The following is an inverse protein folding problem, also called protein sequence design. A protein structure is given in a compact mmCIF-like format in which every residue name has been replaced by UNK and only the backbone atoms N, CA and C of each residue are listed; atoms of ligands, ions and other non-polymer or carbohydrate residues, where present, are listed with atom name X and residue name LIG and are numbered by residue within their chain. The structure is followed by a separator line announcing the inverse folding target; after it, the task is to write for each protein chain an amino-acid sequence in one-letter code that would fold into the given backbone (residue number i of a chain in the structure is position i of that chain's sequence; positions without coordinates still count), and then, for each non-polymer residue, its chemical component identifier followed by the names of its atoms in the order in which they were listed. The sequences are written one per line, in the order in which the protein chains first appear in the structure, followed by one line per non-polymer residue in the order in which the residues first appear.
data_IF_770443197105
#
_entry.id   IF_770443197105
#
_cell.length_a   1.000
_cell.length_b   1.000
_cell.length_c   1.000
_cell.angle_alpha   90.00
_cell.angle_beta   90.00
_cell.angle_gamma   90.00
#
_symmetry.space_group_name_H-M   'P 1'
#
loop_
_entity.id
_entity.type
_entity.pdbx_description
1 polymer ?
#
# COMPACT_ATOMS: atom_id res chain seq x y z
N UNK A 1 -19.69 40.21 12.65
CA UNK A 1 -19.49 38.92 13.01
C UNK A 1 -20.58 38.07 12.95
N UNK A 2 -20.77 37.00 12.54
CA UNK A 2 -22.41 36.32 12.92
C UNK A 2 -21.78 35.15 13.70
N UNK A 3 -21.66 35.15 15.06
CA UNK A 3 -21.98 34.10 16.23
C UNK A 3 -22.63 32.56 15.84
N UNK A 4 -21.86 31.87 15.49
CA UNK A 4 -22.48 30.45 15.17
C UNK A 4 -23.08 29.92 16.65
N UNK A 5 -24.24 29.80 17.18
CA UNK A 5 -24.68 29.12 18.51
C UNK A 5 -24.51 27.82 18.16
N UNK A 6 -23.94 26.85 18.49
CA UNK A 6 -23.47 25.41 18.49
C UNK A 6 -23.60 25.09 20.08
N UNK A 7 -25.05 24.51 20.45
CA UNK A 7 -25.30 23.75 21.60
C UNK A 7 -24.84 24.35 23.10
N UNK A 8 -25.23 25.68 23.11
CA UNK A 8 -25.52 26.12 24.48
C UNK A 8 -24.26 25.84 25.43
N UNK A 9 -23.34 25.88 25.20
CA UNK A 9 -21.54 26.32 25.99
C UNK A 9 -21.48 27.19 25.50
N UNK A 10 -20.65 28.31 26.06
CA UNK A 10 -19.97 29.46 25.60
C UNK A 10 -18.84 28.71 25.52
N UNK A 11 -18.01 28.85 24.23
CA UNK A 11 -16.73 28.32 23.67
C UNK A 11 -15.90 29.84 23.60
N UNK A 12 -15.67 30.26 25.29
CA UNK A 12 -14.91 31.06 25.06
C UNK A 12 -13.24 31.12 24.38
N UNK A 13 -12.96 29.92 24.12
CA UNK A 13 -11.74 29.97 23.43
C UNK A 13 -12.09 29.56 21.64
N UNK A 14 -11.54 31.00 21.16
CA UNK A 14 -11.20 31.08 19.91
C UNK A 14 -10.74 29.80 19.00
N UNK A 15 -9.53 29.36 19.84
CA UNK A 15 -8.64 28.22 19.04
C UNK A 15 -9.58 26.91 18.93
N UNK A 16 -10.52 26.45 20.21
CA UNK A 16 -11.28 25.24 19.92
C UNK A 16 -12.17 25.78 19.44
N UNK A 17 -13.23 26.19 18.80
CA UNK A 17 -13.88 26.64 18.20
C UNK A 17 -13.43 26.57 16.27
N UNK A 18 -12.41 27.40 16.40
CA UNK A 18 -11.51 26.71 14.81
C UNK A 18 -11.20 25.68 14.57
N UNK A 19 -10.84 24.65 15.99
CA UNK A 19 -10.09 23.59 15.77
C UNK A 19 -12.14 23.23 15.55
N UNK A 20 -12.80 23.05 16.29
CA UNK A 20 -14.21 22.10 16.19
C UNK A 20 -15.05 22.87 14.32
N UNK A 21 -14.82 23.69 13.70
CA UNK A 21 -14.76 23.95 12.24
C UNK A 21 -14.17 23.37 11.60
N UNK A 22 -12.96 23.41 11.68
CA UNK A 22 -11.86 22.58 10.95
C UNK A 22 -12.18 20.72 10.71
N UNK A 23 -12.80 20.59 11.95
CA UNK A 23 -13.11 19.11 12.38
C UNK A 23 -14.26 18.84 11.75
N UNK A 24 -15.38 19.73 11.47
CA UNK A 24 -16.43 19.93 10.58
C UNK A 24 -16.38 19.59 9.31
N UNK A 25 -15.03 20.41 8.77
CA UNK A 25 -14.40 20.04 7.60
C UNK A 25 -14.11 18.98 7.20
N UNK A 26 -13.48 18.38 7.29
CA UNK A 26 -12.63 16.73 7.70
C UNK A 26 -13.89 15.89 7.81
N UNK A 27 -14.56 15.79 8.83
CA UNK A 27 -15.70 14.92 8.66
C UNK A 27 -16.32 14.38 7.90
N UNK A 28 -16.64 16.29 6.87
CA UNK A 28 -17.26 15.84 5.40
C UNK A 28 -16.48 15.26 4.19
N UNK A 29 -15.32 14.72 4.75
CA UNK A 29 -15.23 14.10 3.39
C UNK A 29 -14.05 15.48 2.88
N UNK A 30 -13.29 16.70 3.21
CA UNK A 30 -12.79 17.71 2.80
C UNK A 30 -11.60 17.61 2.19
N UNK A 31 -11.13 17.35 1.42
CA UNK A 31 -9.61 17.26 0.72
C UNK A 31 -8.66 18.51 1.32
N UNK A 32 -7.66 18.12 1.65
CA UNK A 32 -6.71 18.30 2.58
C UNK A 32 -6.69 20.40 2.19
N UNK A 33 -6.27 20.18 0.99
CA UNK A 33 -6.39 21.38 0.03
C UNK A 33 -7.52 22.35 -0.19
N UNK A 34 -8.62 22.10 -0.04
CA UNK A 34 -10.06 22.44 0.08
C UNK A 34 -9.81 22.99 1.55
N UNK A 35 -9.20 22.64 2.57
CA UNK A 35 -9.37 22.81 4.10
C UNK A 35 -8.31 24.50 3.90
N UNK A 36 -7.26 23.80 3.74
CA UNK A 36 -6.36 24.78 3.45
C UNK A 36 -6.88 26.05 2.82
N UNK A 37 -7.22 26.00 1.46
CA UNK A 37 -7.51 27.44 1.05
C UNK A 37 -8.65 28.05 2.22
N UNK A 38 -10.01 27.10 2.49
CA UNK A 38 -10.82 27.72 2.65
C UNK A 38 -10.05 28.74 4.66
N UNK A 39 -9.19 27.61 5.04
CA UNK A 39 -8.66 28.50 6.20
C UNK A 39 -7.84 29.83 6.16
N UNK A 40 -7.66 29.60 5.12
CA UNK A 40 -6.90 30.98 4.24
C UNK A 40 -7.46 31.64 4.39
N UNK A 41 -8.69 31.75 3.41
CA UNK A 41 -9.28 32.75 3.57
C UNK A 41 -10.27 33.14 4.28
N UNK A 42 -10.34 32.56 5.57
CA UNK A 42 -10.90 32.31 6.85
C UNK A 42 -10.12 33.31 7.81
N UNK A 43 -8.71 33.74 7.95
CA UNK A 43 -7.51 34.15 8.76
C UNK A 43 -7.39 32.96 10.06
N UNK A 44 -7.78 31.31 9.37
CA UNK A 44 -7.50 30.48 10.72
C UNK A 44 -6.02 30.03 10.13
N UNK A 45 -5.37 30.03 10.99
CA UNK A 45 -3.98 28.99 11.12
C UNK A 45 -4.46 28.10 11.42
N UNK A 46 -3.74 27.07 10.42
CA UNK A 46 -4.21 25.49 10.28
C UNK A 46 -3.24 25.36 11.66
N UNK A 47 -3.48 24.25 11.98
CA UNK A 47 -2.58 23.58 13.49
C UNK A 47 -0.97 23.44 12.34
N UNK A 48 -0.36 23.90 13.13
CA UNK A 48 1.17 23.34 12.68
C UNK A 48 1.40 21.73 12.94
N UNK A 49 1.49 21.52 11.68
CA UNK A 49 1.84 19.71 11.60
C UNK A 49 2.72 19.60 12.74
N UNK A 50 3.17 19.05 13.93
CA UNK A 50 4.42 19.39 14.35
C UNK A 50 5.53 18.37 13.79
N UNK A 51 6.44 18.65 13.63
CA UNK A 51 7.07 17.43 13.41
C UNK A 51 7.61 16.02 13.58
N UNK A 52 7.76 15.35 12.94
CA UNK A 52 7.94 13.94 13.47
C UNK A 52 8.56 13.69 13.97
N UNK A 53 8.13 13.07 15.73
CA UNK A 53 9.17 12.99 16.94
C UNK A 53 10.53 12.24 16.36
N UNK A 54 11.78 12.64 17.16
CA UNK A 54 12.84 12.22 17.02
C UNK A 54 12.83 10.94 17.99
N UNK A 55 11.69 10.88 18.86
CA UNK A 55 11.99 9.24 19.98
C UNK A 55 10.40 9.20 20.24
N UNK A 56 9.86 8.21 20.64
CA UNK A 56 10.18 6.90 20.45
C UNK A 56 10.39 6.39 19.13
N UNK A 57 11.39 5.95 18.87
CA UNK A 57 11.83 5.16 17.60
C UNK A 57 10.90 4.14 17.27
N UNK A 58 11.02 4.01 15.84
CA UNK A 58 9.89 3.05 14.79
C UNK A 58 10.78 1.36 15.14
N UNK A 59 10.14 0.45 15.46
CA UNK A 59 10.73 -0.52 15.77
C UNK A 59 10.16 -1.41 14.47
N UNK A 60 11.18 -2.05 13.69
CA UNK A 60 11.36 -3.12 12.96
C UNK A 60 10.88 -4.23 13.22
N UNK A 61 10.46 -5.20 13.83
CA UNK A 61 10.87 -6.59 14.47
C UNK A 61 11.67 -7.28 13.32
N UNK A 62 12.74 -8.35 13.93
CA UNK A 62 13.42 -9.13 13.43
C UNK A 62 12.73 -9.86 12.22
N UNK A 63 12.94 -9.89 10.80
CA UNK A 63 12.55 -10.19 9.60
C UNK A 63 12.80 -11.68 10.29
N UNK A 64 13.90 -12.13 10.43
CA UNK A 64 14.02 -13.57 10.55
C UNK A 64 13.52 -13.86 11.38
N UNK A 65 13.04 -13.51 12.56
CA UNK A 65 12.06 -14.56 13.71
C UNK A 65 10.20 -14.44 13.22
N UNK A 66 10.38 -13.81 11.70
CA UNK A 66 8.80 -13.82 11.33
C UNK A 66 8.73 -14.68 9.74
N UNK A 67 9.71 -15.78 9.69
CA UNK A 67 9.72 -16.63 8.78
C UNK A 67 8.14 -17.39 8.17
N UNK A 68 7.74 -16.80 7.45
CA UNK A 68 6.23 -16.88 7.14
C UNK A 68 6.16 -18.56 6.62
N UNK A 69 6.88 -19.25 6.01
CA UNK A 69 7.66 -20.32 5.59
C UNK A 69 7.45 -21.72 6.45
N UNK A 70 7.77 -21.25 7.43
CA UNK A 70 7.51 -22.04 9.08
C UNK A 70 5.97 -21.82 9.37
N UNK A 71 5.17 -21.19 9.36
CA UNK A 71 3.87 -21.48 9.73
C UNK A 71 3.23 -22.32 8.55
N UNK A 72 2.15 -23.12 9.30
CA UNK A 72 1.78 -24.37 8.82
C UNK A 72 0.58 -24.01 8.32
N UNK A 73 -0.81 -22.87 8.96
CA UNK A 73 -1.74 -22.17 8.45
C UNK A 73 -1.85 -20.32 8.06
N UNK A 74 -1.79 -20.04 7.07
CA UNK A 74 -1.68 -18.89 6.44
C UNK A 74 -3.04 -18.28 6.78
N UNK A 75 -3.39 -16.61 7.02
CA UNK A 75 -4.81 -16.00 6.68
C UNK A 75 -4.91 -15.76 5.16
N UNK A 76 -6.26 -15.17 5.01
CA UNK A 76 -6.46 -15.04 3.49
C UNK A 76 -5.75 -14.03 3.08
N UNK A 77 -5.04 -12.87 3.61
CA UNK A 77 -4.05 -11.66 3.59
C UNK A 77 -2.83 -12.44 2.86
N UNK A 78 -2.40 -13.15 3.88
CA UNK A 78 -0.98 -14.08 3.61
C UNK A 78 -1.51 -15.00 2.47
N UNK A 79 -1.66 -15.39 2.32
CA UNK A 79 -2.47 -16.76 0.79
C UNK A 79 -2.32 -15.66 -0.10
N UNK A 80 -3.31 -14.73 -0.21
CA UNK A 80 -3.11 -13.75 -1.46
C UNK A 80 -1.69 -13.11 -2.04
N UNK A 81 -1.45 -12.83 -0.33
CA UNK A 81 -0.19 -11.77 -0.81
C UNK A 81 0.89 -12.88 -1.53
N UNK A 82 0.96 -14.32 -1.07
CA UNK A 82 1.64 -15.38 -1.65
C UNK A 82 1.42 -15.57 -3.27
N UNK A 83 -0.16 -15.72 -3.69
CA UNK A 83 -0.50 -15.33 -4.69
C UNK A 83 -0.14 -14.04 -6.18
N UNK A 84 -0.61 -12.97 -5.29
CA UNK A 84 0.37 -11.99 -6.29
C UNK A 84 1.81 -12.18 -6.26
N UNK A 85 2.39 -11.85 -4.96
CA UNK A 85 3.50 -11.84 -5.76
C UNK A 85 5.37 -13.11 -5.56
N UNK A 86 4.39 -13.98 -4.86
CA UNK A 86 5.62 -15.32 -5.08
C UNK A 86 6.65 -15.08 -3.51
N UNK A 87 6.54 -14.34 -2.47
CA UNK A 87 8.03 -14.33 -2.60
C UNK A 87 7.70 -14.16 -0.69
N UNK A 88 8.48 -15.05 0.32
CA UNK A 88 7.81 -14.87 1.51
C UNK A 88 8.11 -13.48 2.09
N UNK A 89 8.85 -12.59 1.19
CA UNK A 89 8.89 -11.09 2.08
C UNK A 89 7.54 -10.14 2.35
N UNK A 90 6.50 -11.01 1.22
CA UNK A 90 5.65 -10.18 0.39
C UNK A 90 4.28 -10.83 1.50
N UNK A 91 4.50 -12.31 1.81
CA UNK A 91 3.74 -12.50 2.86
C UNK A 91 3.64 -12.46 4.93
N UNK A 92 5.39 -12.63 4.47
CA UNK A 92 5.31 -12.15 6.28
C UNK A 92 4.84 -10.76 6.34
N UNK A 93 4.95 -9.35 5.43
CA UNK A 93 4.37 -8.09 5.77
C UNK A 93 2.72 -8.07 5.68
N UNK A 94 2.20 -9.56 5.16
CA UNK A 94 0.26 -9.75 5.86
C UNK A 94 0.73 -10.30 6.66
N UNK A 95 1.32 -10.44 7.52
CA UNK A 95 1.29 -11.43 8.37
C UNK A 95 1.14 -10.76 9.60
N UNK A 96 -0.13 -10.90 10.37
CA UNK A 96 -0.92 -9.85 11.60
C UNK A 96 0.30 -10.15 12.92
N UNK A 97 1.17 -11.56 12.75
CA UNK A 97 1.99 -11.40 14.15
C UNK A 97 3.18 -10.19 14.24
N UNK A 98 3.95 -10.16 12.64
CA UNK A 98 4.55 -9.48 12.59
C UNK A 98 4.13 -8.33 12.61
N UNK A 99 3.21 -7.84 11.72
CA UNK A 99 2.41 -6.40 12.00
C UNK A 99 1.69 -5.82 13.50
N UNK A 100 1.56 -6.48 14.26
CA UNK A 100 1.58 -6.11 15.56
C UNK A 100 2.69 -5.64 16.21
N UNK A 101 3.53 -6.12 16.22
CA UNK A 101 5.23 -5.92 16.59
C UNK A 101 5.87 -4.82 15.96
N UNK A 102 5.43 -4.10 14.63
CA UNK A 102 5.98 -3.57 13.77
C UNK A 102 5.31 -2.16 14.15
N UNK A 103 6.40 -1.12 15.15
CA UNK A 103 5.38 0.32 15.44
C UNK A 103 5.96 1.31 14.29
N UNK A 104 5.05 2.09 14.04
CA UNK A 104 5.43 3.17 12.99
C UNK A 104 4.30 4.41 13.64
N UNK A 105 5.03 5.82 13.17
CA UNK A 105 4.43 6.73 13.49
C UNK A 105 3.71 7.18 12.61
N UNK A 106 2.21 7.36 13.13
CA UNK A 106 1.29 7.81 12.11
C UNK A 106 0.44 8.97 12.65
N UNK A 107 0.39 10.16 12.17
CA UNK A 107 -0.01 11.28 12.16
C UNK A 107 -1.85 10.90 12.14
N UNK A 108 -1.96 11.88 13.38
CA UNK A 108 -3.57 11.85 13.87
C UNK A 108 -4.30 13.18 13.59
N UNK A 109 -5.15 13.80 12.98
CA UNK A 109 -5.19 15.02 13.19
C UNK A 109 -5.69 15.60 13.94
N UNK A 110 -5.89 15.23 15.03
CA UNK A 110 -6.27 15.89 16.45
C UNK A 110 -5.47 15.30 17.56
N UNK A 111 -4.42 14.60 17.56
CA UNK A 111 -3.35 13.92 18.72
C UNK A 111 -2.22 13.76 18.24
N UNK A 112 -1.87 14.52 17.18
CA UNK A 112 -0.20 14.83 16.62
C UNK A 112 0.34 13.08 16.06
N UNK A 113 1.64 12.85 16.01
CA UNK A 113 1.97 12.02 15.51
C UNK A 113 1.65 11.44 16.96
N UNK A 114 1.56 9.39 16.70
CA UNK A 114 1.04 8.78 17.56
C UNK A 114 1.63 7.64 17.22
N UNK A 115 2.84 6.64 17.93
CA UNK A 115 3.32 5.84 17.57
C UNK A 115 2.68 4.36 18.01
N UNK A 116 1.98 3.76 16.66
CA UNK A 116 1.32 2.19 17.18
C UNK A 116 1.63 1.05 16.28
N UNK A 117 1.33 0.10 16.19
CA UNK A 117 1.30 -1.12 14.98
C UNK A 117 1.10 -0.39 13.87
N UNK A 118 1.66 -1.25 13.05
CA UNK A 118 1.17 -1.06 11.46
C UNK A 118 -0.58 -1.51 11.74
N UNK A 119 -1.16 -2.04 12.82
CA UNK A 119 -2.09 -2.65 12.52
C UNK A 119 -2.45 -4.20 11.36
N UNK A 120 -3.53 -4.55 12.04
CA UNK A 120 -3.85 -6.27 11.22
C UNK A 120 -3.89 -5.64 9.65
N UNK A 121 -3.38 -6.49 8.72
CA UNK A 121 -3.92 -6.82 7.31
C UNK A 121 -5.50 -7.29 6.85
N UNK A 122 -5.51 -6.53 6.02
CA UNK A 122 -7.47 -6.83 5.65
C UNK A 122 -7.30 -6.84 4.30
N UNK A 123 -7.92 -7.46 3.21
CA UNK A 123 -8.03 -7.21 2.04
C UNK A 123 -8.08 -5.89 0.97
N UNK A 124 -8.81 -4.95 2.17
CA UNK A 124 -8.96 -3.58 1.83
C UNK A 124 -7.52 -2.71 1.88
N UNK A 125 -6.79 -3.12 2.90
CA UNK A 125 -5.56 -2.75 3.15
C UNK A 125 -4.50 -3.66 2.29
N UNK A 126 -4.98 -3.78 1.78
CA UNK A 126 -3.63 -5.25 0.26
C UNK A 126 -3.75 -3.82 -0.48
N UNK A 127 -5.07 -3.36 -0.96
CA UNK A 127 -5.06 -2.14 -2.06
C UNK A 127 -4.17 -1.40 -2.09
N UNK A 128 -3.48 -1.01 -0.91
CA UNK A 128 -2.69 0.26 -0.24
C UNK A 128 -1.33 -0.56 -0.53
N UNK A 129 -1.25 -1.75 -0.54
CA UNK A 129 0.40 -2.37 -0.34
C UNK A 129 0.04 -2.39 -1.79
N UNK A 130 -0.59 -2.77 -3.00
CA UNK A 130 -0.28 -2.88 -4.15
C UNK A 130 0.07 -1.93 -4.99
N UNK A 131 -0.57 -0.61 -4.70
CA UNK A 131 0.03 0.59 -5.12
C UNK A 131 1.45 1.48 -4.89
N UNK A 132 1.91 0.87 -3.74
CA UNK A 132 3.03 1.28 -2.93
C UNK A 132 4.24 0.46 -3.09
N UNK A 133 3.92 -1.28 -2.82
CA UNK A 133 5.54 -1.95 -3.08
C UNK A 133 5.75 -2.76 -4.65
N UNK A 134 6.50 -3.48 -4.82
CA UNK A 134 6.74 -4.01 -6.15
C UNK A 134 6.02 -4.66 -7.03
N UNK A 135 5.52 -4.03 -8.08
CA UNK A 135 4.69 -4.62 -8.88
C UNK A 135 4.21 -5.62 -8.68
N UNK A 136 3.04 -6.47 -8.51
CA UNK A 136 3.35 -7.94 -8.27
C UNK A 136 2.97 -8.81 -9.42
N UNK A 137 3.33 -10.19 -9.75
CA UNK A 137 2.94 -11.36 -11.21
C UNK A 137 1.83 -11.02 -11.29
N UNK A 138 0.84 -10.84 -10.46
CA UNK A 138 -0.70 -10.38 -11.01
C UNK A 138 -1.54 -10.00 -10.02
N UNK A 139 -2.27 -8.73 -10.86
CA UNK A 139 -3.00 -8.08 -9.12
C UNK A 139 -3.54 -8.73 -8.05
N UNK A 140 -3.89 -7.54 -7.31
CA UNK A 140 -4.68 -8.07 -6.29
C UNK A 140 -6.28 -8.58 -6.33
N UNK A 141 -6.53 -8.37 -7.09
CA UNK A 141 -7.95 -8.39 -8.00
C UNK A 141 -8.17 -10.08 -8.45
N UNK A 142 -7.07 -10.34 -9.08
CA UNK A 142 -6.92 -11.42 -9.82
C UNK A 142 -6.35 -12.63 -9.23
N UNK A 143 -5.12 -12.11 -8.27
CA UNK A 143 -4.98 -13.08 -6.66
C UNK A 143 -5.98 -13.42 -5.86
N UNK A 144 -6.95 -12.56 -6.14
CA UNK A 144 -7.90 -12.99 -5.29
C UNK A 144 -9.10 -13.97 -6.02
N UNK A 145 -9.54 -13.65 -6.80
CA UNK A 145 -9.82 -14.49 -8.05
C UNK A 145 -9.79 -15.78 -8.13
N UNK A 146 -8.76 -15.85 -8.43
CA UNK A 146 -7.84 -17.10 -8.48
C UNK A 146 -7.87 -17.73 -7.32
N UNK A 147 -7.61 -17.26 -5.91
CA UNK A 147 -7.70 -18.13 -4.73
C UNK A 147 -9.34 -18.61 -4.84
N UNK A 148 -10.55 -18.18 -4.71
CA UNK A 148 -11.61 -17.93 -4.78
C UNK A 148 -11.76 -19.09 -5.76
N UNK A 149 -11.64 -19.30 -7.16
CA UNK A 149 -11.85 -20.50 -7.99
C UNK A 149 -10.79 -22.14 -7.36
N UNK A 150 -9.99 -21.40 -6.91
CA UNK A 150 -9.40 -23.08 -6.33
C UNK A 150 -10.07 -23.34 -5.04
N UNK A 151 -10.80 -22.64 -3.72
CA UNK A 151 -11.37 -22.79 -3.31
C UNK A 151 -13.27 -23.40 -3.56
N UNK A 152 -13.24 -23.09 -4.73
CA UNK A 152 -14.73 -23.47 -5.31
C UNK A 152 -14.51 -24.96 -5.73
N UNK A 153 -13.01 -25.38 -6.68
CA UNK A 153 -13.14 -26.75 -7.51
C UNK A 153 -12.80 -27.77 -6.16
N UNK A 154 -12.14 -27.51 -4.73
CA UNK A 154 -11.91 -28.22 -3.78
C UNK A 154 -10.61 -28.65 -3.82
N UNK A 155 -9.80 -27.83 -4.76
CA UNK A 155 -8.27 -27.70 -5.36
C UNK A 155 -7.51 -27.26 -3.58
N UNK A 156 -8.28 -26.78 -2.86
CA UNK A 156 -7.75 -26.60 -1.62
C UNK A 156 -8.91 -26.70 -0.77
N UNK A 157 -8.25 -27.05 1.01
CA UNK A 157 -9.35 -26.41 1.76
C UNK A 157 -9.01 -25.36 2.87
N UNK A 158 -10.42 -24.88 3.16
CA UNK A 158 -10.14 -23.68 4.14
C UNK A 158 -10.49 -23.77 5.50
N UNK A 159 -10.20 -23.72 6.48
CA UNK A 159 -10.97 -23.72 7.85
C UNK A 159 -11.47 -22.29 8.46
N UNK A 160 -12.54 -21.92 9.22
CA UNK A 160 -12.85 -20.95 10.00
C UNK A 160 -13.73 -21.15 10.81
N UNK A 161 -13.54 -19.61 11.45
CA UNK A 161 -14.49 -19.99 13.03
C UNK A 161 -16.28 -19.12 12.11
N UNK A 162 -16.70 -19.80 12.76
CA UNK A 162 -18.86 -19.64 12.54
C UNK A 162 -18.70 -18.37 13.41
N UNK A 163 -19.14 -17.36 12.56
CA UNK A 163 -19.37 -16.16 13.40
C UNK A 163 -20.52 -16.18 14.70
N UNK A 164 -21.62 -17.18 14.17
CA UNK A 164 -22.90 -17.30 14.67
C UNK A 164 -22.94 -18.43 16.46
N UNK A 165 -22.06 -19.59 15.97
CA UNK A 165 -21.30 -20.48 17.10
C UNK A 165 -20.45 -20.55 17.77
N UNK A 166 -19.40 -19.86 17.12
CA UNK A 166 -18.03 -20.29 17.39
C UNK A 166 -17.12 -21.36 17.08
N UNK A 167 -18.11 -22.30 16.30
CA UNK A 167 -17.33 -23.20 16.16
C UNK A 167 -16.19 -23.07 14.99
N UNK A 168 -14.82 -24.00 14.96
CA UNK A 168 -14.33 -24.30 13.54
C UNK A 168 -14.62 -25.19 13.02
N UNK A 169 -15.15 -24.80 11.73
CA UNK A 169 -15.46 -25.80 10.78
C UNK A 169 -14.41 -25.70 9.25
N UNK A 170 -14.73 -26.30 8.61
CA UNK A 170 -14.57 -26.59 7.17
C UNK A 170 -14.82 -25.84 6.14
N UNK A 171 -15.09 -24.43 5.23
CA UNK A 171 -16.10 -23.86 4.51
C UNK A 171 -16.20 -25.18 3.24
N UNK A 172 -17.30 -25.32 2.68
CA UNK A 172 -17.95 -25.65 1.78
C UNK A 172 -17.41 -25.38 0.98
N UNK A 173 -17.12 -26.16 -0.46
CA UNK A 173 -16.74 -25.47 -2.02
C UNK A 173 -17.71 -25.03 -2.58
N UNK A 174 -18.89 -25.38 -2.22
CA UNK A 174 -20.01 -24.32 -2.97
C UNK A 174 -20.63 -23.14 -2.32
N UNK A 175 -19.85 -22.98 -0.99
CA UNK A 175 -20.43 -21.94 -0.47
C UNK A 175 -19.78 -20.76 -1.18
N UNK A 176 -18.11 -20.57 -1.73
CA UNK A 176 -17.61 -19.96 -1.66
C UNK A 176 -18.12 -18.79 -3.18
N UNK A 177 -19.00 -19.05 -3.70
CA UNK A 177 -19.23 -18.60 -4.92
C UNK A 177 -20.38 -17.44 -4.37
N UNK A 178 -20.71 -18.00 -2.86
CA UNK A 178 -22.47 -16.93 -2.33
C UNK A 178 -21.21 -16.10 -1.17
N UNK A 179 -19.94 -15.83 -1.04
CA UNK A 179 -19.50 -15.51 0.30
C UNK A 179 -18.48 -13.94 -0.57
N UNK A 180 -18.44 -13.05 0.12
CA UNK A 180 -17.46 -11.72 0.12
C UNK A 180 -17.06 -11.51 1.05
N UNK A 181 -15.60 -10.92 0.95
CA UNK A 181 -15.10 -10.10 2.31
C UNK A 181 -15.52 -8.98 2.63
N UNK A 182 -15.55 -9.36 3.55
CA UNK A 182 -16.03 -7.77 4.79
C UNK A 182 -15.35 -7.73 6.06
N UNK A 183 -15.21 -6.44 6.12
CA UNK A 183 -14.04 -5.80 7.48
C UNK A 183 -15.43 -5.79 9.12
N UNK A 184 -14.48 -6.60 9.42
CA UNK A 184 -15.18 -6.39 10.77
C UNK A 184 -15.35 -5.20 11.14
N UNK A 185 -16.26 -4.08 11.37
CA UNK A 185 -16.67 -2.24 12.14
C UNK A 185 -15.50 -2.08 12.97
N UNK A 186 -15.53 -3.23 14.20
CA UNK A 186 -14.58 -2.90 15.85
C UNK A 186 -13.85 -3.22 15.68
N UNK A 187 -13.27 -4.33 15.22
CA UNK A 187 -11.86 -5.22 14.92
C UNK A 187 -10.84 -4.59 14.02
N UNK A 188 -11.65 -4.42 12.47
CA UNK A 188 -10.50 -3.60 11.71
C UNK A 188 -9.58 -5.21 11.24
N UNK A 189 -9.45 -6.03 11.66
CA UNK A 189 -8.36 -6.86 11.91
C UNK A 189 -8.32 -8.10 11.65
N UNK A 190 -9.54 -8.96 11.16
CA UNK A 190 -9.98 -10.18 10.87
C UNK A 190 -10.41 -10.11 9.62
N UNK A 191 -9.99 -11.26 8.67
CA UNK A 191 -10.94 -11.03 7.40
C UNK A 191 -12.04 -11.95 7.80
N UNK A 192 -12.76 -10.87 7.40
CA UNK A 192 -14.22 -11.75 7.88
C UNK A 192 -15.17 -12.32 6.44
N UNK A 193 -16.36 -12.94 6.41
CA UNK A 193 -17.20 -13.08 5.03
C UNK A 193 -18.14 -13.44 5.67
N UNK A 194 -18.77 -12.53 4.36
CA UNK A 194 -20.21 -12.62 4.76
C UNK A 194 -20.68 -13.07 3.65
N UNK A 195 -22.23 -13.68 3.35
CA UNK A 195 -23.08 -13.88 2.55
C UNK A 195 -23.22 -12.72 1.38
N UNK A 196 -23.10 -12.95 0.49
CA UNK A 196 -23.24 -11.84 -1.02
C UNK A 196 -24.86 -11.32 -0.74
N UNK A 197 -25.63 -11.98 -0.42
CA UNK A 197 -27.01 -11.77 -0.12
C UNK A 197 -27.34 -10.79 1.00
N UNK A 198 -26.59 -10.90 1.83
CA UNK A 198 -26.89 -10.68 3.61
C UNK A 198 -25.70 -10.16 4.19
N UNK A 199 -25.02 -8.94 3.16
CA UNK A 199 -23.20 -8.60 3.32
C UNK A 199 -23.18 -7.79 5.08
N UNK A 200 -24.51 -7.52 5.39
CA UNK A 200 -23.99 -7.06 6.96
C UNK A 200 -23.89 -7.98 8.05
N UNK A 201 -24.10 -9.44 7.34
CA UNK A 201 -23.86 -10.40 8.53
C UNK A 201 -22.63 -10.86 8.39
N UNK A 202 -21.53 -11.10 9.29
CA UNK A 202 -20.43 -11.88 9.18
C UNK A 202 -21.00 -13.24 9.22
N UNK A 203 -20.12 -14.27 8.37
CA UNK A 203 -20.64 -15.22 8.66
C UNK A 203 -19.16 -16.53 9.06
N UNK A 204 -18.23 -15.78 8.44
CA UNK A 204 -16.82 -16.55 9.40
C UNK A 204 -16.33 -16.04 9.49
N UNK A 205 -14.98 -16.08 10.81
CA UNK A 205 -13.77 -14.92 10.97
C UNK A 205 -12.56 -15.67 10.84
N UNK A 206 -11.25 -15.77 11.01
CA UNK A 206 -10.58 -16.00 11.16
C UNK A 206 -9.93 -17.19 10.31
N UNK A 207 -10.26 -17.06 9.27
CA UNK A 207 -10.25 -17.49 7.95
C UNK A 207 -8.54 -18.47 7.87
N UNK A 208 -8.04 -19.75 7.68
CA UNK A 208 -7.30 -19.94 7.44
C UNK A 208 -6.99 -20.89 6.60
N UNK A 209 -6.17 -21.32 5.46
CA UNK A 209 -5.50 -21.81 5.08
C UNK A 209 -3.92 -22.57 5.11
N UNK A 210 -3.88 -23.99 4.71
CA UNK A 210 -2.86 -24.79 4.96
C UNK A 210 -1.78 -23.80 3.90
N UNK A 211 -0.63 -23.61 4.24
CA UNK A 211 0.73 -23.10 3.67
C UNK A 211 0.61 -24.09 2.25
N UNK A 212 1.13 -25.33 2.70
CA UNK A 212 0.90 -26.32 1.71
C UNK A 212 0.62 -26.78 0.52
N UNK A 213 -1.14 -26.41 0.98
CA UNK A 213 -1.67 -26.44 -0.40
C UNK A 213 -1.78 -25.11 -1.11
N UNK A 214 -1.91 -24.14 -0.45
CA UNK A 214 -1.41 -22.95 -1.53
C UNK A 214 -0.16 -22.53 -2.16
N UNK A 215 0.65 -23.06 -1.33
CA UNK A 215 2.07 -23.21 -2.29
C UNK A 215 2.42 -24.42 -3.13
N UNK A 216 1.44 -25.51 -2.78
CA UNK A 216 1.17 -26.47 -4.21
C UNK A 216 0.15 -26.13 -5.13
N UNK A 217 -1.16 -25.16 -4.72
CA UNK A 217 -1.61 -24.82 -6.44
C UNK A 217 -0.93 -23.89 -7.15
N UNK A 218 0.03 -22.96 -6.23
CA UNK A 218 0.62 -21.64 -6.67
C UNK A 218 2.45 -21.64 -6.51
N UNK A 219 3.19 -22.55 -7.16
CA UNK A 219 4.72 -22.53 -6.96
C UNK A 219 5.44 -21.31 -6.66
N UNK A 220 6.38 -20.98 -6.08
CA UNK A 220 7.51 -20.03 -6.17
C UNK A 220 7.73 -20.12 -7.96
N UNK A 221 7.77 -18.75 -7.98
CA UNK A 221 8.08 -18.82 -9.30
C UNK A 221 9.47 -17.78 -9.15
N UNK A 222 10.39 -18.62 -9.76
CA UNK A 222 11.72 -18.73 -9.72
C UNK A 222 12.60 -17.42 -10.84
N UNK A 223 12.14 -16.78 -10.24
CA UNK A 223 12.77 -15.64 -11.39
C UNK A 223 14.42 -15.01 -10.58
N UNK A 224 15.00 -15.91 -12.13
CA UNK A 224 16.46 -16.01 -12.15
C UNK A 224 17.10 -14.50 -11.65
N UNK A 225 18.32 -14.95 -10.94
CA UNK A 225 19.05 -13.54 -10.23
C UNK A 225 19.07 -12.47 -11.28
N UNK A 226 19.16 -13.23 -12.42
CA UNK A 226 19.38 -11.93 -13.55
C UNK A 226 18.29 -11.32 -14.42
N UNK A 227 16.93 -11.33 -13.83
CA UNK A 227 16.06 -10.80 -13.78
C UNK A 227 15.37 -9.83 -12.59
N UNK A 228 15.95 -10.37 -11.60
CA UNK A 228 15.66 -9.45 -9.98
C UNK A 228 17.09 -8.23 -10.58
N UNK A 229 16.41 -6.72 -10.83
CA UNK A 229 17.37 -6.03 -10.66
C UNK A 229 17.99 -5.88 -11.75
N UNK A 230 17.25 -5.16 -12.63
CA UNK A 230 18.00 -4.46 -13.91
C UNK A 230 16.08 -3.97 -14.60
N UNK A 231 15.68 -3.19 -14.33
CA UNK A 231 15.91 -2.27 -15.28
C UNK A 231 16.74 -1.35 -15.63
N UNK A 232 16.65 -2.42 -17.34
CA UNK A 232 18.76 -2.43 -17.57
C UNK A 232 19.14 -1.04 -17.58
N UNK A 233 20.18 -0.83 -17.53
CA UNK A 233 20.96 0.74 -17.60
C UNK A 233 20.84 1.39 -18.61
N UNK A 234 20.68 0.18 -19.99
CA UNK A 234 19.89 0.74 -21.07
C UNK A 234 18.53 0.53 -21.07
N UNK A 235 17.39 0.73 -20.75
CA UNK A 235 16.33 0.75 -20.61
C UNK A 235 15.91 2.18 -19.76
N UNK A 236 16.87 1.92 -18.76
CA UNK A 236 16.69 3.66 -17.65
C UNK A 236 17.03 4.81 -18.80
N UNK A 237 18.40 4.32 -19.85
CA UNK A 237 19.03 5.63 -20.73
C UNK A 237 18.11 5.55 -21.17
N UNK A 238 17.79 4.53 -22.03
CA UNK A 238 16.14 4.70 -23.44
C UNK A 238 15.24 5.43 -22.96
N UNK A 239 14.67 5.78 -21.72
CA UNK A 239 13.39 6.34 -21.53
C UNK A 239 13.87 7.39 -20.71
N UNK A 240 14.94 7.85 -20.82
CA UNK A 240 16.20 8.79 -19.76
C UNK A 240 16.06 9.93 -21.71
N UNK A 241 16.72 9.16 -22.57
CA UNK A 241 16.96 9.65 -24.24
C UNK A 241 15.61 10.11 -24.59
N UNK A 242 14.64 9.00 -24.59
CA UNK A 242 13.40 9.67 -25.43
C UNK A 242 12.41 10.64 -24.60
N UNK A 243 12.33 10.82 -23.41
CA UNK A 243 12.19 12.18 -22.70
C UNK A 243 13.04 13.38 -22.92
N UNK A 244 14.23 13.70 -22.99
CA UNK A 244 15.14 14.17 -23.56
C UNK A 244 14.79 14.88 -25.42
N UNK A 245 14.71 13.79 -25.98
CA UNK A 245 14.56 14.19 -27.07
C UNK A 245 13.29 14.82 -27.48
N UNK A 246 12.10 14.51 -26.88
CA UNK A 246 10.62 15.12 -26.31
C UNK A 246 10.65 16.45 -26.33
N UNK A 247 11.57 16.44 -24.89
CA UNK A 247 11.61 17.65 -24.61
C UNK A 247 13.13 18.13 -23.90
N UNK A 248 13.69 18.75 -25.14
CA UNK A 248 15.46 18.97 -24.67
C UNK A 248 15.38 20.13 -23.71
N UNK A 249 14.73 20.77 -23.67
CA UNK A 249 14.62 21.84 -22.51
C UNK A 249 14.24 21.71 -21.11
N UNK A 250 14.02 20.00 -21.08
CA UNK A 250 13.28 19.09 -19.73
C UNK A 250 13.93 19.56 -18.23
N UNK A 251 13.77 20.15 -17.35
CA UNK A 251 14.26 20.26 -16.38
C UNK A 251 14.73 18.91 -15.11
N UNK A 252 15.92 19.36 -14.91
CA UNK A 252 16.33 18.11 -13.91
C UNK A 252 14.95 16.98 -12.99
N UNK A 253 13.82 17.97 -12.04
CA UNK A 253 13.09 17.33 -11.84
C UNK A 253 12.20 16.19 -12.80
N UNK A 254 11.75 16.25 -13.94
CA UNK A 254 11.15 15.09 -14.89
C UNK A 254 12.21 13.85 -14.66
N UNK A 255 13.59 14.36 -14.42
CA UNK A 255 13.79 12.93 -14.24
C UNK A 255 13.80 12.21 -13.72
N UNK A 256 14.11 12.88 -12.44
CA UNK A 256 13.61 12.44 -10.91
C UNK A 256 11.96 11.71 -10.50
N UNK A 257 11.37 12.68 -11.45
CA UNK A 257 9.67 11.86 -11.62
C UNK A 257 9.93 10.60 -12.23
N UNK A 258 10.86 10.49 -13.64
CA UNK A 258 10.64 9.42 -13.99
C UNK A 258 11.62 8.19 -13.85
N UNK A 259 12.20 8.18 -12.51
CA UNK A 259 12.76 7.77 -12.06
C UNK A 259 11.84 7.11 -10.58
N UNK A 260 10.81 7.92 -10.40
CA UNK A 260 10.21 7.17 -9.36
C UNK A 260 8.93 6.25 -10.64
N UNK A 261 8.97 6.50 -11.94
CA UNK A 261 8.09 5.72 -12.44
C UNK A 261 8.71 4.54 -13.23
N UNK A 262 9.92 4.68 -13.41
CA UNK A 262 10.42 3.25 -13.70
C UNK A 262 11.21 2.45 -12.51
N UNK A 263 10.55 2.63 -11.05
CA UNK A 263 10.96 1.83 -10.03
C UNK A 263 12.30 2.11 -10.49
N UNK A 264 13.30 2.99 -10.53
CA UNK A 264 15.17 2.88 -10.66
C UNK A 264 15.42 3.72 -9.67
N UNK A 265 16.70 3.38 -9.18
CA UNK A 265 17.57 4.17 -8.69
C UNK A 265 17.91 5.71 -8.72
N UNK A 266 17.38 6.70 -8.34
CA UNK A 266 17.37 8.18 -8.66
C UNK A 266 18.98 8.32 -9.52
N UNK A 267 19.88 7.87 -8.60
CA UNK A 267 21.08 8.02 -9.18
C UNK A 267 21.35 7.59 -10.25
N UNK A 268 20.77 6.06 -10.86
CA UNK A 268 20.73 5.67 -11.91
C UNK A 268 20.10 6.75 -13.44
N UNK A 269 19.09 6.89 -12.72
CA UNK A 269 18.46 8.02 -13.95
C UNK A 269 18.90 9.16 -13.91
N UNK A 270 19.85 10.09 -12.90
CA UNK A 270 20.66 11.23 -13.15
C UNK A 270 22.03 10.86 -13.58
N UNK A 271 22.29 9.85 -13.68
CA UNK A 271 23.55 9.24 -14.52
C UNK A 271 23.34 9.16 -15.72
N UNK A 272 22.41 8.34 -16.10
CA UNK A 272 21.86 8.57 -17.64
C UNK A 272 21.48 9.67 -18.36
N UNK A 273 20.80 10.92 -17.68
CA UNK A 273 20.35 12.43 -17.64
C UNK A 273 21.75 12.82 -18.36
N UNK A 274 22.92 12.93 -17.73
CA UNK A 274 23.89 13.42 -18.15
C UNK A 274 24.96 12.96 -18.53
N UNK A 275 24.72 11.74 -19.44
CA UNK A 275 24.61 11.25 -20.38
C UNK A 275 24.16 11.34 -21.63
N UNK A 276 23.12 11.28 -21.55
CA UNK A 276 22.12 11.68 -22.74
C UNK A 276 22.17 13.12 -23.37
N UNK A 277 22.52 14.16 -22.21
CA UNK A 277 22.73 15.69 -22.77
C UNK A 277 24.33 15.64 -22.88
N UNK A 278 25.09 15.24 -22.62
CA UNK A 278 26.63 15.15 -23.41
C UNK A 278 26.68 14.46 -24.69
N UNK A 279 25.85 13.38 -24.88
CA UNK A 279 25.44 13.15 -26.48
C UNK A 279 25.04 14.22 -27.13
N UNK A 280 24.55 15.32 -26.88
CA UNK A 280 23.57 16.06 -27.66
C UNK A 280 24.23 17.76 -27.65
N UNK A 281 25.42 17.31 -26.37
CA UNK A 281 26.26 18.97 -26.43
C UNK A 281 26.97 18.81 -27.20
N UNK A 282 27.65 17.38 -27.43
CA UNK A 282 28.88 17.74 -28.53
C UNK A 282 28.49 17.96 -30.17
N UNK A 283 29.31 19.06 -30.37
CA UNK A 283 28.80 19.31 -32.21
C UNK A 283 29.62 18.43 -32.95
N UNK A 284 28.84 17.79 -33.54
CA UNK A 284 29.32 16.98 -34.67
C UNK A 284 30.79 17.47 -35.15
N UNK A 285 32.33 16.88 -34.42
CA UNK A 285 33.16 17.23 -35.32
C UNK A 285 32.79 17.38 -36.82
N UNK A 286 32.71 18.41 -37.11
CA UNK A 286 32.73 18.35 -38.55
C UNK A 286 33.74 18.08 -39.64
N UNK A 287 34.20 17.23 -40.33
CA UNK A 287 35.57 16.51 -40.71
C UNK A 287 35.79 17.42 -41.60
N UNK A 288 37.36 18.09 -41.06
CA UNK A 288 37.74 18.96 -41.84
C UNK A 288 38.00 18.46 -43.23
N UNK A 289 37.77 19.67 -44.65
CA UNK A 289 37.91 18.42 -45.83
C UNK A 289 39.12 18.49 -46.19
N UNK A 290 39.94 17.37 -46.14
CA UNK A 290 41.50 17.14 -46.94
C UNK A 290 41.56 18.04 -47.99
N UNK A 291 42.08 19.44 -47.64
CA UNK A 291 42.53 19.94 -49.32
C UNK A 291 43.42 18.84 -50.35
N UNK A 292 43.31 18.85 -51.28
CA UNK A 292 44.03 18.33 -52.26
C UNK A 292 44.78 19.46 -53.13
#
# INVERSE_FOLDING_TARGET
MRMLRAEGRMIDDKAELKRRVLNKYIERGWSLATIERVALRKGLTLPIIEPKPSDPQESYPDPAMYDPMTVTDWSLAMAIAWICWRTPAAVQRCWNAFRGEHLTWTYYNYSGWVLKPWGFMSLDRMSYYEATESPPIMSLTAGRQSLWEALTHDEMKATAVEATTGKVLQVAPFEWSKLEPTIHREDQATDCLSDRHTPTKEKYRDLTLLRRDVVSVWPEVFVPASAKRRTSRQNVIAAVAELINKNPTAPQGQADALAVKLGANRDSVRAAWKLAREKQGKPAKVGRPRKK
#
